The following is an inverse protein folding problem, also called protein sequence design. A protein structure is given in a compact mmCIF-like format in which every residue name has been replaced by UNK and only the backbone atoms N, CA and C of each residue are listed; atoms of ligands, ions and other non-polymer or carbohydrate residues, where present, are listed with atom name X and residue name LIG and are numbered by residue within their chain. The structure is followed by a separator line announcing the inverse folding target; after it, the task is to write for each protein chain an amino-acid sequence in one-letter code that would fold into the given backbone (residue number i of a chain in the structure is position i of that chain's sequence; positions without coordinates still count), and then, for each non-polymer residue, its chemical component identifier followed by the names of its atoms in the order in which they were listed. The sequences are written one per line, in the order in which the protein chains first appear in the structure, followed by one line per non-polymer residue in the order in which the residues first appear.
data_IF_976181361033
#
_entry.id   IF_976181361033
#
_cell.length_a   1.000
_cell.length_b   1.000
_cell.length_c   1.000
_cell.angle_alpha   90.00
_cell.angle_beta   90.00
_cell.angle_gamma   90.00
#
_symmetry.space_group_name_H-M   'P 1'
#
loop_
_entity.id
_entity.type
_entity.pdbx_description
1 polymer ?
#
# COMPACT_ATOMS: atom_id res chain seq x y z
N UNK A 1 29.86 50.13 -9.75
CA UNK A 1 29.98 48.80 -9.07
C UNK A 1 28.74 48.20 -9.76
N UNK A 2 28.96 46.99 -10.24
CA UNK A 2 27.33 46.02 -10.73
C UNK A 2 27.18 45.50 -9.72
N UNK A 3 26.13 45.36 -9.41
CA UNK A 3 25.11 44.07 -8.63
C UNK A 3 24.80 43.19 -9.50
N UNK A 4 25.54 41.83 -9.09
CA UNK A 4 25.00 40.64 -10.31
C UNK A 4 23.73 40.39 -9.24
N UNK A 5 22.63 39.90 -10.13
CA UNK A 5 21.42 38.99 -9.83
C UNK A 5 21.96 38.16 -10.10
N UNK A 6 22.41 37.23 -8.34
CA UNK A 6 23.19 36.09 -8.53
C UNK A 6 21.81 35.37 -8.39
N UNK A 7 21.55 34.37 -9.29
CA UNK A 7 20.18 33.75 -9.31
C UNK A 7 19.72 32.61 -8.32
N UNK A 8 19.28 32.98 -7.25
CA UNK A 8 18.47 31.79 -6.32
C UNK A 8 17.43 31.27 -6.65
N UNK A 9 17.57 30.42 -7.85
CA UNK A 9 16.29 29.71 -8.21
C UNK A 9 16.60 28.03 -7.86
N UNK A 10 16.81 28.18 -6.37
CA UNK A 10 16.69 26.72 -5.15
C UNK A 10 15.39 26.10 -6.12
N UNK A 11 15.57 25.19 -6.77
CA UNK A 11 14.80 24.39 -7.44
C UNK A 11 14.23 23.21 -6.34
N UNK A 12 13.01 23.41 -6.17
CA UNK A 12 12.09 23.04 -5.47
C UNK A 12 11.31 21.51 -5.88
N UNK A 13 12.63 20.70 -5.99
CA UNK A 13 12.12 19.40 -6.32
C UNK A 13 11.79 18.54 -5.39
N UNK A 14 11.10 19.20 -4.61
CA UNK A 14 10.24 18.22 -3.51
C UNK A 14 9.26 16.60 -4.44
N UNK A 15 10.18 16.04 -4.57
CA UNK A 15 9.31 14.56 -4.77
C UNK A 15 8.43 14.32 -3.95
N UNK A 16 7.14 14.71 -4.20
CA UNK A 16 6.06 14.45 -3.48
C UNK A 16 5.79 12.60 -3.39
N UNK A 17 6.36 12.03 -2.34
CA UNK A 17 6.12 10.78 -2.02
C UNK A 17 4.74 10.62 -1.48
N UNK A 18 3.68 9.96 -2.01
CA UNK A 18 2.42 9.90 -1.78
C UNK A 18 2.75 8.87 -0.93
N UNK A 19 1.84 8.59 0.25
CA UNK A 19 1.77 7.09 1.34
C UNK A 19 0.16 7.42 1.35
N UNK A 20 -0.27 6.04 1.05
CA UNK A 20 -1.80 5.73 1.52
C UNK A 20 -1.76 5.12 2.83
N UNK A 21 -2.62 5.60 3.62
CA UNK A 21 -2.94 4.88 5.47
C UNK A 21 -4.02 4.60 5.12
N UNK A 22 -4.84 3.53 5.48
CA UNK A 22 -5.85 3.41 5.63
C UNK A 22 -6.17 1.88 6.92
N UNK A 23 -7.34 1.91 7.38
CA UNK A 23 -7.68 1.42 8.48
C UNK A 23 -8.44 0.31 7.92
N UNK A 24 -8.28 -1.26 8.30
CA UNK A 24 -8.98 -2.20 7.53
C UNK A 24 -9.37 -3.46 9.17
N UNK A 25 -10.74 -3.78 9.34
CA UNK A 25 -11.04 -4.67 9.79
C UNK A 25 -10.35 -6.38 9.29
N UNK A 26 -10.54 -6.93 10.51
CA UNK A 26 -10.27 -8.50 10.12
C UNK A 26 -11.10 -8.94 8.98
N UNK A 27 -10.54 -9.93 7.82
CA UNK A 27 -11.24 -10.34 6.89
C UNK A 27 -12.16 -9.11 6.04
N UNK A 28 -11.65 -8.13 6.34
CA UNK A 28 -11.88 -6.61 5.16
C UNK A 28 -11.68 -7.20 3.74
N UNK A 29 -11.98 -6.46 2.65
CA UNK A 29 -10.98 -6.42 1.93
C UNK A 29 -11.54 -4.75 1.34
N UNK A 30 -9.79 -4.49 0.92
CA UNK A 30 -10.20 -2.48 1.06
C UNK A 30 -8.89 -2.68 -1.01
N UNK A 31 -9.40 -2.17 -1.41
CA UNK A 31 -9.39 -2.15 -3.23
C UNK A 31 -8.71 -0.35 -3.10
N UNK A 32 -7.62 -0.22 -3.50
CA UNK A 32 -7.54 0.97 -4.36
C UNK A 32 -7.68 0.53 -6.13
N UNK A 33 -8.21 1.29 -6.72
CA UNK A 33 -8.51 1.50 -7.87
C UNK A 33 -7.66 2.40 -8.99
N UNK A 34 -6.68 2.47 -9.45
CA UNK A 34 -5.79 3.52 -10.29
C UNK A 34 -6.10 3.05 -11.84
N UNK A 35 -6.23 4.28 -12.54
CA UNK A 35 -5.94 4.32 -14.06
C UNK A 35 -4.47 3.94 -14.47
N UNK A 36 -4.32 2.33 -14.93
CA UNK A 36 -3.00 2.16 -15.42
C UNK A 36 -2.85 2.36 -16.46
N UNK A 37 -1.51 2.57 -17.44
CA UNK A 37 -1.44 2.26 -18.93
C UNK A 37 -1.26 1.21 -19.25
N UNK A 38 -1.30 0.34 -20.71
CA UNK A 38 -1.38 -0.82 -20.82
C UNK A 38 0.30 -0.74 -21.06
N UNK A 39 0.81 -2.41 -21.04
CA UNK A 39 1.79 -2.62 -21.08
C UNK A 39 2.77 -2.10 -19.92
N UNK A 40 2.63 -1.69 -18.94
CA UNK A 40 3.34 -1.30 -17.79
C UNK A 40 3.58 -2.27 -16.67
N UNK A 41 4.62 -2.10 -15.88
CA UNK A 41 5.42 -3.13 -14.70
C UNK A 41 4.65 -2.15 -13.53
N UNK A 42 4.05 -2.49 -12.51
CA UNK A 42 3.71 -2.23 -11.24
C UNK A 42 4.07 -2.69 -10.38
N UNK A 43 4.83 -2.05 -9.38
CA UNK A 43 5.42 -2.21 -8.07
C UNK A 43 4.39 -1.55 -7.18
N UNK A 44 4.25 -2.41 -6.33
CA UNK A 44 3.35 -1.89 -4.34
C UNK A 44 4.08 -2.43 -3.18
N UNK A 45 4.62 -1.64 -2.56
CA UNK A 45 5.21 -1.87 -1.29
C UNK A 45 3.91 -1.18 -0.36
N UNK A 46 3.50 -2.70 1.10
CA UNK A 46 3.12 -2.31 1.72
C UNK A 46 3.40 -2.80 3.32
N UNK A 47 2.73 -2.38 3.79
CA UNK A 47 3.51 -2.89 5.35
C UNK A 47 2.02 -2.79 6.50
N UNK A 48 2.17 -3.98 7.01
CA UNK A 48 0.90 -4.06 8.25
C UNK A 48 1.21 -3.65 9.45
N UNK A 49 0.92 -2.96 10.47
CA UNK A 49 1.18 -2.95 11.87
C UNK A 49 -0.62 -3.03 12.30
N UNK A 50 -0.12 -3.28 13.84
CA UNK A 50 -1.27 -2.89 14.59
C UNK A 50 -1.25 -1.81 15.59
N UNK A 51 -2.23 -1.28 16.42
CA UNK A 51 -1.94 0.05 17.09
C UNK A 51 -2.44 -0.99 18.22
N UNK A 52 -1.29 -0.72 19.44
CA UNK A 52 -1.92 -0.69 20.62
C UNK A 52 -2.64 0.40 21.35
N UNK A 53 -3.60 0.14 21.71
CA UNK A 53 -4.37 1.23 22.86
C UNK A 53 -3.81 1.36 24.02
N UNK A 54 -3.19 0.44 24.70
CA UNK A 54 -2.57 0.98 26.18
C UNK A 54 -1.44 1.70 25.76
N UNK A 55 -0.41 0.94 24.78
CA UNK A 55 0.61 2.19 24.71
C UNK A 55 0.75 2.92 23.97
N UNK A 56 -0.48 2.92 22.90
CA UNK A 56 -0.70 4.33 21.73
C UNK A 56 0.53 4.56 20.92
N UNK A 57 1.11 3.40 20.42
CA UNK A 57 2.07 2.93 19.87
C UNK A 57 1.76 2.04 18.45
N UNK A 58 2.66 2.26 17.17
CA UNK A 58 1.95 1.33 16.27
C UNK A 58 3.89 -0.26 16.27
N UNK A 59 2.82 -1.35 17.17
CA UNK A 59 3.76 -2.47 16.79
C UNK A 59 3.63 -3.38 15.87
N UNK A 60 4.80 -3.92 15.21
CA UNK A 60 4.48 -5.21 14.37
C UNK A 60 3.73 -6.16 14.23
N UNK A 61 2.86 -6.54 13.36
CA UNK A 61 1.81 -7.45 13.17
C UNK A 61 2.00 -8.44 13.72
N UNK A 62 1.03 -9.48 14.44
CA UNK A 62 1.06 -10.81 15.09
C UNK A 62 2.03 -11.53 14.19
N UNK A 63 2.68 -12.53 14.56
CA UNK A 63 3.35 -13.90 14.37
C UNK A 63 2.45 -14.76 13.23
N UNK A 64 2.52 -14.45 12.28
CA UNK A 64 1.77 -15.65 11.11
C UNK A 64 0.51 -14.66 10.57
N UNK A 65 0.50 -13.58 10.80
CA UNK A 65 -0.36 -12.49 10.33
C UNK A 65 -0.03 -12.43 8.41
N UNK A 66 -0.60 -12.70 7.21
CA UNK A 66 -0.34 -12.46 5.99
C UNK A 66 -1.79 -11.85 5.36
N UNK A 67 -1.28 -10.91 4.60
CA UNK A 67 -2.14 -10.49 3.47
C UNK A 67 -1.93 -10.83 2.46
N UNK A 68 -3.54 -11.14 1.73
CA UNK A 68 -3.52 -11.89 0.28
C UNK A 68 -3.64 -9.91 -0.35
N UNK A 69 -3.12 -10.03 -1.53
CA UNK A 69 -3.11 -9.11 -2.67
C UNK A 69 -3.33 -9.86 -3.60
N UNK A 70 -5.06 -9.14 -4.42
CA UNK A 70 -5.50 -9.19 -5.13
C UNK A 70 -5.82 -8.53 -6.24
N UNK A 71 -5.12 -8.67 -7.86
CA UNK A 71 -4.97 -7.57 -8.55
C UNK A 71 -5.72 -8.02 -9.59
N UNK A 72 -6.87 -7.18 -10.45
CA UNK A 72 -8.01 -7.38 -11.38
C UNK A 72 -7.24 -6.35 -12.31
N UNK A 73 -7.44 -6.69 -12.95
CA UNK A 73 -7.02 -6.02 -15.12
C UNK A 73 -8.47 -5.47 -14.70
N UNK A 74 -8.51 -3.92 -15.70
CA UNK A 74 -9.51 -3.36 -16.67
C UNK A 74 -10.85 -4.50 -16.92
N UNK A 75 -10.34 -5.47 -17.50
CA UNK A 75 -11.02 -6.81 -18.06
C UNK A 75 -11.62 -7.83 -17.21
N UNK A 76 -11.34 -7.24 -15.78
CA UNK A 76 -11.73 -8.22 -14.84
C UNK A 76 -10.84 -9.66 -14.80
N UNK A 77 -9.82 -9.53 -15.39
CA UNK A 77 -8.92 -10.67 -15.94
C UNK A 77 -8.40 -10.61 -14.11
N UNK A 78 -8.04 -11.24 -13.61
CA UNK A 78 -6.81 -11.34 -12.43
C UNK A 78 -5.46 -11.83 -12.87
N UNK A 79 -4.53 -10.63 -12.66
CA UNK A 79 -3.63 -10.38 -13.03
C UNK A 79 -1.98 -10.62 -11.75
N UNK A 80 -2.84 -10.86 -10.64
CA UNK A 80 -1.95 -11.06 -9.56
C UNK A 80 -3.33 -11.78 -8.24
N UNK A 81 -3.28 -12.73 -8.04
CA UNK A 81 -3.66 -13.56 -6.13
C UNK A 81 -2.66 -14.09 -5.30
N UNK A 82 -1.94 -14.16 -4.25
CA UNK A 82 -1.05 -14.05 -3.71
C UNK A 82 -1.01 -14.11 -2.24
N UNK A 83 -1.02 -14.62 -1.48
CA UNK A 83 -0.59 -14.59 0.12
C UNK A 83 0.94 -14.10 0.03
N UNK A 84 0.81 -13.26 1.08
CA UNK A 84 2.38 -12.17 1.47
C UNK A 84 2.20 -12.52 2.96
N UNK A 85 3.32 -11.82 3.62
CA UNK A 85 3.78 -11.72 5.03
C UNK A 85 2.93 -10.45 5.75
N UNK A 86 3.58 -9.79 6.52
CA UNK A 86 2.79 -8.48 6.95
C UNK A 86 3.58 -7.27 6.50
N UNK A 87 4.76 -7.43 5.83
CA UNK A 87 5.09 -6.45 4.84
C UNK A 87 6.01 -7.00 3.60
N UNK A 88 5.60 -6.88 2.68
CA UNK A 88 6.08 -7.57 1.47
C UNK A 88 6.18 -5.92 0.28
N UNK A 89 7.25 -6.87 -0.72
CA UNK A 89 6.63 -5.98 -2.12
C UNK A 89 5.83 -7.08 -2.97
N UNK A 90 5.15 -6.28 -3.83
CA UNK A 90 4.36 -7.41 -4.96
C UNK A 90 4.64 -6.33 -6.35
N UNK A 91 4.26 -7.28 -7.45
CA UNK A 91 5.02 -6.81 -9.01
C UNK A 91 3.87 -7.34 -9.33
N UNK A 92 3.22 -6.62 -10.96
CA UNK A 92 2.14 -7.14 -11.65
C UNK A 92 2.46 -5.92 -13.05
N UNK A 93 2.01 -7.37 -13.92
CA UNK A 93 2.05 -6.36 -15.21
C UNK A 93 0.83 -6.19 -15.60
N UNK A 94 0.73 -4.92 -16.22
CA UNK A 94 -1.19 -4.30 -16.44
C UNK A 94 -0.67 -4.34 -18.15
N UNK A 95 -1.31 -5.58 -18.76
CA UNK A 95 -1.41 -5.86 -20.27
C UNK A 95 -2.13 -4.50 -21.10
N UNK A 96 -3.02 -4.26 -20.18
CA UNK A 96 -4.17 -3.28 -21.22
C UNK A 96 -4.59 -1.79 -20.18
N UNK A 97 -4.67 -0.89 -21.26
CA UNK A 97 -4.76 0.28 -20.02
C UNK A 97 -6.40 0.48 -19.58
N UNK A 98 -6.71 1.01 -18.21
CA UNK A 98 -7.60 1.24 -17.63
C UNK A 98 -7.83 1.44 -16.27
N UNK A 99 -8.54 1.26 -16.06
CA UNK A 99 -8.94 0.98 -14.27
C UNK A 99 -8.74 -0.64 -13.78
N UNK A 100 -7.47 -0.33 -12.85
CA UNK A 100 -6.72 -1.55 -12.45
C UNK A 100 -7.71 -1.52 -10.56
N UNK A 101 -7.80 -3.10 -10.06
CA UNK A 101 -8.69 -2.65 -8.45
C UNK A 101 -7.22 -3.86 -8.24
N UNK A 102 -6.54 -3.32 -7.20
CA UNK A 102 -5.43 -3.39 -6.41
C UNK A 102 -6.13 -3.66 -4.89
N UNK A 103 -6.28 -4.87 -4.69
CA UNK A 103 -7.11 -5.27 -2.96
C UNK A 103 -6.40 -6.25 -2.45
N UNK A 104 -6.32 -5.69 -1.25
CA UNK A 104 -5.51 -6.28 0.29
C UNK A 104 -6.26 -6.57 0.69
N UNK A 105 -6.90 -8.24 1.26
CA UNK A 105 -7.33 -8.69 2.74
C UNK A 105 -6.14 -9.39 3.88
N UNK A 106 -6.60 -9.12 4.94
CA UNK A 106 -6.05 -9.82 5.59
C UNK A 106 -6.39 -11.98 5.83
N UNK A 107 -5.53 -12.34 5.94
CA UNK A 107 -5.42 -13.92 6.18
C UNK A 107 -6.03 -14.22 8.15
N UNK A 108 -6.25 -13.34 8.38
CA UNK A 108 -6.35 -13.56 10.08
C UNK A 108 -7.95 -14.22 9.99
N UNK A 109 -8.31 -14.98 11.37
CA UNK A 109 -9.37 -14.97 11.60
C UNK A 109 -9.42 -14.38 13.32
N UNK A 110 -11.15 -14.44 13.04
CA UNK A 110 -11.81 -13.83 13.96
C UNK A 110 -11.72 -13.64 15.40
N UNK A 111 -10.41 -14.32 15.77
CA UNK A 111 -10.11 -14.57 17.14
C UNK A 111 -8.72 -14.31 17.72
N UNK A 112 -8.08 -13.90 16.59
CA UNK A 112 -6.51 -13.03 16.45
C UNK A 112 -6.49 -11.80 17.19
N UNK A 113 -7.39 -10.88 17.00
CA UNK A 113 -7.41 -9.58 17.02
C UNK A 113 -8.30 -9.36 18.10
N UNK A 114 -9.54 -10.02 18.71
CA UNK A 114 -10.04 -9.94 19.83
C UNK A 114 -9.10 -10.11 21.22
N UNK A 115 -8.01 -10.97 21.47
CA UNK A 115 -6.83 -10.73 22.80
C UNK A 115 -6.22 -9.24 22.87
N UNK A 116 -7.13 -8.49 23.20
CA UNK A 116 -6.72 -7.25 23.72
C UNK A 116 -6.14 -6.21 23.19
N UNK A 117 -7.23 -4.80 22.56
CA UNK A 117 -6.71 -3.38 22.32
C UNK A 117 -6.03 -3.57 20.98
N UNK A 118 -5.80 -3.98 19.66
CA UNK A 118 -5.31 -4.21 18.75
C UNK A 118 -5.98 -3.78 17.53
N UNK A 119 -5.68 -2.83 16.52
CA UNK A 119 -6.18 -2.51 15.23
C UNK A 119 -5.47 -2.81 14.86
N UNK A 120 -5.70 -3.35 13.53
CA UNK A 120 -5.07 -3.24 12.12
C UNK A 120 -4.82 -2.10 11.20
N UNK A 121 -3.38 -2.00 10.56
CA UNK A 121 -3.36 -1.01 9.97
C UNK A 121 -2.50 -0.92 8.57
N UNK A 122 -2.42 -0.34 7.61
CA UNK A 122 -2.07 -0.87 6.24
C UNK A 122 -0.97 0.41 5.97
N UNK A 123 -0.17 0.69 5.65
CA UNK A 123 0.82 1.56 5.17
C UNK A 123 1.19 0.96 3.65
N UNK A 124 0.29 1.81 2.64
CA UNK A 124 0.84 1.47 1.29
C UNK A 124 1.59 2.75 0.89
N UNK A 125 2.92 2.04 0.43
CA UNK A 125 4.15 3.32 0.29
C UNK A 125 4.06 3.17 -1.03
N UNK A 126 3.40 4.38 -1.73
CA UNK A 126 3.66 4.46 -3.59
C UNK A 126 4.74 5.61 -3.46
N UNK A 127 5.78 4.76 -4.42
CA UNK A 127 5.64 6.08 -5.63
C UNK A 127 6.02 4.91 -6.84
N UNK A 128 4.52 5.21 -7.55
CA UNK A 128 4.96 4.74 -9.19
C UNK A 128 6.01 5.37 -9.46
N UNK A 129 7.30 4.79 -9.14
CA UNK A 129 8.18 5.64 -10.34
C UNK A 129 8.21 4.01 -11.97
#
# INVERSE_FOLDING_TARGET
MKYPVTGFLFTLSWSLASSLYFHQGEKEEKCIIEDIPGDTLVTGHYKTQSWDLATRDFLPSAPGLGMFVNVKGPDGQVLLHKLYGPESRFTFHAHSQGEHHICLMSNSTKIAVFAGNKLVWLVMQQPFE
#
